data_IF_276894479621
#
_entry.id   IF_276894479621
#
_cell.length_a   1.000
_cell.length_b   1.000
_cell.length_c   1.000
_cell.angle_alpha   90.00
_cell.angle_beta   90.00
_cell.angle_gamma   90.00
#
_symmetry.space_group_name_H-M   'P 1'
#
loop_
_entity.id
_entity.type
_entity.pdbx_description
1 polymer ?
#
# COMPACT_ATOMS: atom_id res chain seq x y z
N UNK A 1 0.42 9.82 -7.63
CA UNK A 1 0.30 8.70 -8.31
C UNK A 1 -0.53 7.47 -7.24
N UNK A 2 -1.73 6.60 -7.90
CA UNK A 2 -2.95 5.86 -6.94
C UNK A 2 -2.57 4.94 -8.21
N UNK A 3 -2.92 3.78 -7.34
CA UNK A 3 -2.70 1.94 -8.38
C UNK A 3 -4.44 1.82 -8.69
N UNK A 4 -4.93 2.80 -8.93
CA UNK A 4 -6.32 2.56 -9.91
C UNK A 4 -6.26 3.41 -11.35
N UNK A 5 -7.32 3.50 -12.12
CA UNK A 5 -7.24 4.24 -13.21
C UNK A 5 -7.75 5.61 -12.93
N UNK A 6 -7.59 6.38 -11.73
CA UNK A 6 -8.64 7.52 -11.72
C UNK A 6 -6.75 8.59 -12.63
N UNK A 7 -7.53 9.81 -12.90
CA UNK A 7 -6.30 10.76 -13.49
C UNK A 7 -6.73 12.00 -12.72
N UNK A 8 -5.87 13.09 -12.69
CA UNK A 8 -6.08 14.56 -12.33
C UNK A 8 -7.65 15.10 -12.72
N UNK A 9 -7.84 14.29 -13.75
CA UNK A 9 -9.09 14.96 -14.41
C UNK A 9 -10.23 14.16 -14.44
N UNK A 10 -10.26 12.99 -13.49
CA UNK A 10 -11.11 12.37 -13.61
C UNK A 10 -10.97 10.89 -12.08
N UNK A 11 -12.14 11.77 -10.80
CA UNK A 11 -12.05 11.10 -9.46
C UNK A 11 -12.39 10.36 -9.54
N UNK A 12 -13.69 9.74 -10.39
CA UNK A 12 -14.87 8.67 -9.97
C UNK A 12 -14.46 7.77 -10.00
N UNK A 13 -13.33 7.25 -11.36
CA UNK A 13 -12.45 6.29 -11.60
C UNK A 13 -12.02 5.64 -10.43
N UNK A 14 -11.72 5.96 -9.68
CA UNK A 14 -11.08 5.26 -8.21
C UNK A 14 -11.76 4.51 -7.50
N UNK A 15 -13.43 5.10 -7.60
CA UNK A 15 -14.70 4.13 -6.72
C UNK A 15 -14.91 3.48 -7.71
N UNK A 16 -15.06 3.64 -9.05
CA UNK A 16 -16.39 2.55 -10.34
C UNK A 16 -15.04 1.42 -10.90
N UNK A 17 -13.98 1.39 -10.92
CA UNK A 17 -12.97 0.77 -11.51
C UNK A 17 -12.37 0.18 -10.18
N UNK A 18 -12.39 -0.95 -10.88
CA UNK A 18 -11.27 -1.74 -10.01
C UNK A 18 -9.51 -1.31 -9.91
N UNK A 19 -9.11 -1.52 -8.82
CA UNK A 19 -8.01 -0.99 -8.49
C UNK A 19 -6.89 -2.05 -8.91
N UNK A 20 -5.87 -2.19 -9.37
CA UNK A 20 -4.63 -3.22 -9.39
C UNK A 20 -4.90 -4.58 -8.15
N UNK A 21 -5.50 -3.80 -7.18
CA UNK A 21 -5.34 -4.79 -5.70
C UNK A 21 -6.72 -5.68 -6.55
N UNK A 22 -7.52 -4.94 -6.17
CA UNK A 22 -9.10 -5.74 -6.99
C UNK A 22 -9.05 -7.09 -7.68
N UNK A 23 -8.52 -6.23 -8.93
CA UNK A 23 -7.99 -6.65 -10.08
C UNK A 23 -6.77 -7.81 -9.81
N UNK A 24 -6.01 -8.16 -9.02
CA UNK A 24 -5.14 -9.03 -8.54
C UNK A 24 -5.73 -10.29 -8.17
N UNK A 25 -6.61 -9.38 -6.97
CA UNK A 25 -7.65 -10.21 -6.21
C UNK A 25 -8.86 -11.42 -6.97
N UNK A 26 -9.03 -10.41 -7.91
CA UNK A 26 -10.33 -11.02 -9.16
C UNK A 26 -9.53 -12.19 -9.52
N UNK A 27 -8.27 -12.62 -10.20
CA UNK A 27 -7.64 -13.02 -10.81
C UNK A 27 -6.67 -14.46 -9.73
N UNK A 28 -7.03 -14.65 -8.76
CA UNK A 28 -6.74 -15.46 -7.74
C UNK A 28 -5.46 -15.24 -6.55
N UNK A 29 -4.81 -13.66 -6.82
CA UNK A 29 -4.31 -13.70 -6.14
C UNK A 29 -4.85 -13.30 -4.63
N UNK A 30 -3.99 -13.78 -3.29
CA UNK A 30 -3.92 -13.29 -2.42
C UNK A 30 -3.26 -11.89 -2.04
N UNK A 31 -3.75 -11.29 -1.66
CA UNK A 31 -3.18 -10.08 -1.64
C UNK A 31 -3.22 -9.08 -0.58
N UNK A 32 -1.94 -8.62 -0.46
CA UNK A 32 -1.30 -7.65 0.87
C UNK A 32 -0.76 -6.38 0.49
N UNK A 33 -1.18 -5.37 1.30
CA UNK A 33 -0.52 -4.14 2.05
C UNK A 33 0.54 -4.24 2.88
N UNK A 34 1.70 -4.12 2.50
CA UNK A 34 2.68 -3.69 3.67
C UNK A 34 2.87 -1.92 3.27
N UNK A 35 2.57 -1.17 4.83
CA UNK A 35 2.66 0.04 4.59
C UNK A 35 3.82 1.00 5.34
N UNK A 36 4.27 1.54 5.44
CA UNK A 36 5.41 2.56 6.73
C UNK A 36 4.62 3.62 6.76
N UNK A 37 3.68 4.42 5.58
CA UNK A 37 3.24 5.21 6.14
C UNK A 37 1.57 4.94 6.50
N UNK A 38 0.76 6.00 7.05
CA UNK A 38 -0.43 6.65 7.39
C UNK A 38 -1.20 6.22 6.18
N UNK A 39 -2.44 5.58 6.47
CA UNK A 39 -3.70 5.44 5.17
C UNK A 39 -4.54 6.17 5.71
N UNK A 40 -4.91 6.79 6.66
CA UNK A 40 -5.93 7.30 7.26
C UNK A 40 -5.61 9.21 7.37
N UNK A 41 -6.37 9.93 6.93
CA UNK A 41 -5.93 11.32 7.28
C UNK A 41 -5.92 11.98 5.50
N UNK A 42 -5.64 13.01 5.79
CA UNK A 42 -5.97 13.73 4.78
C UNK A 42 -4.87 13.60 3.23
N UNK A 43 -4.01 13.11 3.82
CA UNK A 43 -2.88 12.77 2.70
C UNK A 43 -3.35 11.61 2.42
N UNK A 44 -3.52 10.28 3.24
CA UNK A 44 -3.82 9.60 3.35
C UNK A 44 -5.02 8.69 2.43
N UNK A 45 -5.67 9.42 2.36
CA UNK A 45 -7.48 9.14 2.02
C UNK A 45 -7.63 8.14 0.66
N UNK A 46 -6.66 8.36 -0.40
CA UNK A 46 -6.69 8.21 -1.94
C UNK A 46 -5.86 6.89 -2.09
N UNK A 47 -5.05 6.08 -1.91
CA UNK A 47 -4.18 5.20 -1.55
C UNK A 47 -4.87 4.21 -0.69
N UNK A 48 -4.87 4.90 1.41
CA UNK A 48 -5.63 4.34 1.98
C UNK A 48 -6.92 3.47 1.53
N UNK A 49 -7.84 4.63 0.66
CA UNK A 49 -8.58 3.45 -0.06
C UNK A 49 -8.56 2.80 -0.86
N UNK A 50 -7.13 2.76 -1.45
CA UNK A 50 -6.97 1.03 -1.97
C UNK A 50 -6.37 -0.06 -1.14
N UNK A 51 -5.96 0.34 -0.21
CA UNK A 51 -4.76 -0.35 0.44
C UNK A 51 -5.57 -1.08 1.46
N UNK A 52 -7.02 -0.66 1.50
CA UNK A 52 -8.23 -1.23 2.75
C UNK A 52 -9.05 -2.20 1.74
N UNK A 53 -8.64 -2.35 0.56
CA UNK A 53 -9.30 -3.07 0.00
C UNK A 53 -8.40 -4.54 -0.41
N UNK A 54 -7.25 -4.29 0.70
CA UNK A 54 -6.57 -6.20 0.54
C UNK A 54 -7.22 -6.83 1.18
N UNK A 55 -6.48 -7.87 1.15
CA UNK A 55 -7.25 -9.67 2.07
C UNK A 55 -6.15 -9.10 3.73
N UNK A 56 -5.17 -8.52 3.35
CA UNK A 56 -4.30 -8.39 4.91
C UNK A 56 -3.24 -7.40 4.51
N UNK A 57 -3.80 -6.30 5.70
CA UNK A 57 -3.20 -5.12 5.34
C UNK A 57 -2.24 -4.39 6.93
N UNK A 58 -0.78 -4.38 6.98
CA UNK A 58 0.01 -4.03 7.77
C UNK A 58 0.74 -2.86 7.86
N UNK A 59 0.94 -2.39 8.53
CA UNK A 59 1.64 -0.82 9.00
C UNK A 59 3.12 -1.01 10.12
N UNK A 60 3.43 -0.13 9.80
CA UNK A 60 4.95 -0.30 10.72
C UNK A 60 5.03 1.16 11.13
N UNK A 61 4.47 2.06 11.25
CA UNK A 61 4.30 3.51 11.72
C UNK A 61 5.53 4.16 11.50
N UNK A 62 6.17 4.48 10.07
CA UNK A 62 6.80 5.27 9.80
C UNK A 62 8.28 4.75 9.80
N UNK A 63 8.17 2.95 9.91
CA UNK A 63 9.73 2.93 10.09
C UNK A 63 9.79 1.52 8.46
N UNK A 64 10.60 1.97 7.77
CA UNK A 64 10.83 1.23 6.59
C UNK A 64 11.62 -0.25 6.96
N UNK A 65 12.20 -0.26 8.07
CA UNK A 65 13.40 -1.31 8.26
C UNK A 65 12.40 -2.88 8.95
N UNK A 66 10.81 -2.32 9.59
CA UNK A 66 10.18 -3.34 9.95
C UNK A 66 9.71 -3.77 8.45
N UNK A 67 9.13 -2.95 7.64
CA UNK A 67 8.89 -4.21 6.59
C UNK A 67 9.22 -5.11 6.19
N UNK A 68 10.50 -5.59 5.76
CA UNK A 68 10.99 -6.64 5.74
C UNK A 68 10.88 -8.06 6.57
N UNK A 69 10.72 -7.30 7.80
CA UNK A 69 10.21 -8.63 9.04
C UNK A 69 8.59 -9.04 8.39
N UNK A 70 8.08 -7.49 7.66
CA UNK A 70 6.26 -8.32 7.51
C UNK A 70 6.77 -9.27 6.18
N UNK A 71 7.13 -8.92 5.40
CA UNK A 71 7.28 -9.57 3.94
C UNK A 71 7.72 -10.88 4.54
N UNK A 72 8.83 -11.24 5.29
CA UNK A 72 8.92 -12.78 5.47
C UNK A 72 8.05 -13.71 6.33
N UNK A 73 6.90 -12.52 6.56
CA UNK A 73 5.86 -13.18 7.41
C UNK A 73 4.73 -13.58 6.37
N UNK A 74 4.56 -12.77 5.56
CA UNK A 74 3.63 -12.87 4.54
C UNK A 74 4.19 -13.75 3.34
N UNK A 75 5.64 -14.39 3.24
CA UNK A 75 6.08 -14.99 2.48
C UNK A 75 6.26 -16.55 2.96
N UNK A 76 5.81 -16.48 4.44
CA UNK A 76 6.29 -17.64 4.67
C UNK A 76 4.58 -18.23 4.91
N UNK A 77 3.49 -17.35 4.64
CA UNK A 77 2.07 -18.47 4.57
C UNK A 77 1.71 -19.47 3.29
N UNK A 78 0.65 -19.82 3.34
CA UNK A 78 0.00 -20.91 2.62
C UNK A 78 -0.15 -20.56 1.42
N UNK A 79 -0.10 -19.06 0.78
CA UNK A 79 -0.41 -18.90 -0.39
C UNK A 79 -0.27 -19.17 -1.80
N UNK A 80 -0.68 -19.86 -2.37
CA UNK A 80 -0.01 -20.14 -4.00
C UNK A 80 0.25 -19.19 -5.16
N UNK A 81 -0.45 -17.98 -4.68
CA UNK A 81 -0.37 -16.82 -5.41
C UNK A 81 -0.77 -15.26 -4.74
N UNK A 82 0.84 -14.83 -5.12
CA UNK A 82 0.47 -13.80 -3.76
C UNK A 82 0.72 -12.26 -4.81
N UNK A 83 0.13 -11.45 -4.39
CA UNK A 83 -0.08 -10.09 -4.52
C UNK A 83 0.56 -8.76 -4.04
N UNK A 84 1.47 -8.31 -3.80
CA UNK A 84 2.10 -8.24 -2.46
C UNK A 84 2.63 -6.39 -2.63
N UNK A 85 2.30 -5.12 -2.18
CA UNK A 85 2.24 -4.10 -2.61
C UNK A 85 3.63 -3.66 -0.96
N UNK A 86 4.29 -3.01 -1.29
CA UNK A 86 5.59 -2.36 -0.29
C UNK A 86 5.42 -0.96 -0.94
N UNK A 87 4.67 -0.38 0.86
CA UNK A 87 3.98 1.31 0.34
C UNK A 87 5.52 2.04 1.33
N UNK A 88 6.97 2.32 1.08
CA UNK A 88 7.53 2.88 1.98
C UNK A 88 7.00 4.39 2.54
N UNK A 89 7.30 4.62 3.80
CA UNK A 89 7.49 5.82 4.11
C UNK A 89 8.82 6.92 3.29
N UNK A 90 10.11 6.58 2.98
CA UNK A 90 10.79 6.61 1.96
C UNK A 90 11.94 8.00 2.18
N UNK A 91 12.19 8.73 1.98
CA UNK A 91 12.29 10.30 2.05
C UNK A 91 11.41 10.96 2.15
N UNK A 92 10.28 11.18 2.83
CA UNK A 92 9.74 11.99 3.16
C UNK A 92 10.03 13.12 3.82
N UNK A 93 9.46 14.34 3.67
CA UNK A 93 10.59 15.71 3.96
C UNK A 93 9.92 16.11 5.18
N UNK A 94 10.79 17.22 6.19
CA UNK A 94 12.16 17.23 5.45
C UNK A 94 13.11 16.97 6.27
N UNK A 95 14.27 15.88 5.33
CA UNK A 95 15.57 15.93 5.84
C UNK A 95 16.00 16.94 6.71
N UNK A 96 15.97 16.88 7.96
CA UNK A 96 16.69 17.34 8.51
C UNK A 96 18.24 16.66 9.26
N UNK A 97 19.09 16.80 8.54
CA UNK A 97 19.78 16.66 8.20
C UNK A 97 20.54 17.91 9.36
N UNK A 98 20.69 17.40 10.76
CA UNK A 98 21.29 17.86 11.75
C UNK A 98 22.76 17.78 11.55
N UNK A 99 23.34 19.00 10.69
CA UNK A 99 24.82 19.00 10.61
C UNK A 99 24.77 19.53 12.19
N UNK A 100 25.84 18.37 12.56
CA UNK A 100 26.29 18.12 14.15
C UNK A 100 28.33 17.98 13.79
#
# INVERSE_FOLDING_TARGET
MTLAFHTPENEETLFNNKSILEMAKSNGYKTYWLGSQEIQGLHGSKYGFIAQKSDDLRLTNYNDNKLANLLAKVLSDNAQKRFIIIHLYGNHLPMTTMIQ
#
